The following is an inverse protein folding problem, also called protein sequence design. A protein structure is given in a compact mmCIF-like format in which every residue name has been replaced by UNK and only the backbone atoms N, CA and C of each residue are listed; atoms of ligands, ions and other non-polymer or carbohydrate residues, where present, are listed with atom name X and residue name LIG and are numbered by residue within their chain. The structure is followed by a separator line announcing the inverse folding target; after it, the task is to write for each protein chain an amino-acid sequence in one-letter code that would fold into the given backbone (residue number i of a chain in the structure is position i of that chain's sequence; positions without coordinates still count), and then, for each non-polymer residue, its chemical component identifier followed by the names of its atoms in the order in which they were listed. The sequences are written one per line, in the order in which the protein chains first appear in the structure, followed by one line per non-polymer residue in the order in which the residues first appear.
data_IF_144439994599
#
_entry.id   IF_144439994599
#
_cell.length_a   1.000
_cell.length_b   1.000
_cell.length_c   1.000
_cell.angle_alpha   90.00
_cell.angle_beta   90.00
_cell.angle_gamma   90.00
#
_symmetry.space_group_name_H-M   'P 1'
#
loop_
_entity.id
_entity.type
_entity.pdbx_description
1 polymer ?
#
# COMPACT_ATOMS: atom_id res chain seq x y z
N UNK A 1 -8.33 -14.62 -3.83
CA UNK A 1 -7.65 -14.11 -2.91
C UNK A 1 -6.36 -14.86 -3.24
N UNK A 2 -5.13 -14.29 -3.34
CA UNK A 2 -4.07 -15.03 -3.59
C UNK A 2 -3.40 -15.24 -2.19
N UNK A 3 -2.93 -16.57 -2.10
CA UNK A 3 -1.99 -16.57 -1.11
C UNK A 3 -0.65 -17.19 -1.61
N UNK A 4 0.29 -16.89 -0.77
CA UNK A 4 1.81 -17.26 -0.69
C UNK A 4 1.88 -18.30 0.09
N UNK A 5 2.85 -19.76 0.06
CA UNK A 5 2.04 -20.71 0.75
C UNK A 5 3.85 -20.45 1.42
N UNK A 6 4.04 -20.08 2.51
CA UNK A 6 5.21 -19.61 3.26
C UNK A 6 5.92 -20.90 3.71
N UNK A 7 4.95 -22.06 3.77
CA UNK A 7 6.31 -23.44 3.76
C UNK A 7 5.37 -24.85 3.43
N UNK A 8 5.91 -25.38 3.19
CA UNK A 8 5.21 -26.88 2.62
C UNK A 8 4.16 -27.47 3.77
N UNK A 9 3.33 -27.62 3.23
CA UNK A 9 1.93 -27.91 4.76
C UNK A 9 0.81 -28.83 3.52
N UNK A 10 0.10 -29.44 4.48
CA UNK A 10 -1.01 -29.79 4.39
C UNK A 10 -2.68 -29.72 4.57
N UNK A 11 -3.00 -29.06 3.72
CA UNK A 11 -4.80 -28.52 3.83
C UNK A 11 -5.22 -28.95 3.30
N UNK A 12 -6.64 -29.74 4.10
CA UNK A 12 -7.64 -29.97 3.41
C UNK A 12 -7.64 -31.08 2.34
N UNK A 13 -6.73 -32.07 3.05
CA UNK A 13 -5.69 -33.22 2.25
C UNK A 13 -5.42 -33.10 0.71
N UNK A 14 -5.02 -31.46 0.63
CA UNK A 14 -4.10 -30.80 -0.75
C UNK A 14 -2.73 -30.20 -0.10
N UNK A 15 -1.58 -30.91 -0.66
CA UNK A 15 -0.47 -30.57 -0.49
C UNK A 15 0.05 -29.53 -1.34
N UNK A 16 0.25 -28.28 -0.72
CA UNK A 16 0.76 -27.03 -0.62
C UNK A 16 2.63 -26.85 -0.53
N UNK A 17 3.01 -26.18 -1.78
CA UNK A 17 4.32 -26.27 -1.42
C UNK A 17 4.97 -24.76 -1.20
N UNK A 18 5.85 -25.04 -0.61
CA UNK A 18 6.58 -23.35 0.07
C UNK A 18 7.12 -22.83 -1.13
N UNK A 19 6.31 -21.21 -1.56
CA UNK A 19 6.98 -20.45 -2.44
C UNK A 19 6.09 -20.40 -3.67
N UNK A 20 4.78 -21.55 -3.48
CA UNK A 20 4.15 -21.52 -4.80
C UNK A 20 2.62 -20.71 -4.28
N UNK A 21 2.28 -19.85 -5.03
CA UNK A 21 0.49 -18.87 -5.27
C UNK A 21 -0.18 -19.65 -5.42
N UNK A 22 -1.24 -19.59 -4.65
CA UNK A 22 -2.94 -20.16 -4.41
C UNK A 22 -4.12 -19.12 -4.50
N UNK A 23 -4.77 -19.88 -5.13
CA UNK A 23 -6.20 -19.28 -4.84
C UNK A 23 -6.86 -20.18 -3.82
N UNK A 24 -7.45 -20.02 -2.76
CA UNK A 24 -7.55 -20.27 -1.58
C UNK A 24 -8.97 -19.97 -1.32
N UNK A 25 -10.08 -21.25 -1.20
CA UNK A 25 -11.53 -20.78 -1.30
C UNK A 25 -11.30 -20.68 -0.01
N UNK A 26 -12.67 -20.53 0.62
CA UNK A 26 -12.98 -19.77 1.82
C UNK A 26 -13.15 -20.92 3.07
N UNK A 27 -13.61 -22.55 2.59
CA UNK A 27 -13.50 -23.57 3.48
C UNK A 27 -11.85 -24.05 3.63
N UNK A 28 -10.94 -23.19 2.99
CA UNK A 28 -9.57 -23.82 3.89
C UNK A 28 -9.25 -23.18 4.78
N UNK A 29 -8.40 -24.15 5.58
CA UNK A 29 -8.33 -23.37 7.21
C UNK A 29 -7.04 -22.62 7.12
N UNK A 30 -7.36 -21.68 6.44
CA UNK A 30 -5.69 -20.41 6.71
C UNK A 30 -5.66 -19.90 8.08
N UNK A 31 -3.82 -20.89 8.11
CA UNK A 31 -3.06 -20.30 9.05
C UNK A 31 -2.40 -19.38 8.73
N UNK A 32 -2.38 -18.21 9.18
CA UNK A 32 -1.48 -17.62 9.10
C UNK A 32 -0.08 -17.33 8.99
N UNK A 33 0.42 -18.57 9.30
CA UNK A 33 1.73 -19.11 10.33
C UNK A 33 2.26 -20.15 8.46
N UNK A 34 1.17 -20.48 7.72
CA UNK A 34 1.30 -21.51 6.63
C UNK A 34 1.03 -20.88 5.07
N UNK A 35 0.28 -19.50 5.34
CA UNK A 35 0.03 -18.86 4.57
C UNK A 35 -0.18 -17.40 4.32
N UNK A 36 0.42 -16.80 3.41
CA UNK A 36 0.45 -15.49 3.59
C UNK A 36 -0.51 -14.73 2.46
N UNK A 37 -1.15 -13.49 2.83
CA UNK A 37 -2.30 -13.08 1.76
C UNK A 37 -1.30 -12.38 0.91
N UNK A 38 -1.07 -12.69 -0.47
CA UNK A 38 -1.04 -11.28 -1.31
C UNK A 38 -2.29 -11.12 -1.71
N UNK A 39 -2.39 -9.73 -0.79
CA UNK A 39 -3.51 -8.75 -1.73
C UNK A 39 -2.73 -7.92 -2.82
N UNK A 40 -3.43 -8.42 -3.69
CA UNK A 40 -2.94 -7.54 -4.83
C UNK A 40 -3.38 -5.85 -4.60
N UNK A 41 -2.17 -5.08 -5.11
CA UNK A 41 -2.17 -3.44 -4.19
C UNK A 41 -3.55 -3.28 -4.35
N UNK A 42 -3.72 -2.74 -3.21
CA UNK A 42 -5.14 -1.99 -2.30
C UNK A 42 -4.81 -0.79 -3.64
N UNK A 43 -5.29 0.12 -4.34
CA UNK A 43 -5.27 1.26 -4.79
C UNK A 43 -4.56 2.13 -3.52
N UNK A 44 -3.33 1.99 -3.51
CA UNK A 44 -2.63 3.19 -2.41
C UNK A 44 -3.40 4.11 -3.13
N UNK A 45 -4.18 5.37 -2.59
CA UNK A 45 -4.46 6.46 -3.06
C UNK A 45 -2.82 6.85 -3.46
N UNK A 46 -2.82 7.20 -4.76
CA UNK A 46 -1.24 7.64 -5.25
C UNK A 46 -1.26 8.55 -4.90
N UNK A 47 -0.52 8.98 -3.65
CA UNK A 47 -0.31 10.25 -3.88
C UNK A 47 0.64 11.14 -4.40
N UNK A 48 -0.04 11.71 -5.25
CA UNK A 48 0.25 12.70 -6.12
C UNK A 48 1.76 13.27 -6.14
N UNK A 49 2.81 12.54 -5.96
CA UNK A 49 4.29 13.05 -6.08
C UNK A 49 4.10 14.35 -7.08
N UNK A 50 4.11 15.55 -6.53
CA UNK A 50 3.90 16.83 -6.99
C UNK A 50 5.18 16.56 -8.16
N UNK A 51 5.00 16.17 -9.70
CA UNK A 51 5.90 16.54 -10.38
C UNK A 51 7.44 17.24 -10.69
N UNK A 52 6.46 18.24 -10.06
CA UNK A 52 7.13 19.51 -9.60
C UNK A 52 7.33 19.74 -8.05
N UNK A 53 8.62 19.92 -7.42
CA UNK A 53 9.24 20.15 -6.04
C UNK A 53 8.43 21.38 -5.74
N UNK A 54 8.27 22.19 -6.51
CA UNK A 54 7.78 23.67 -6.29
C UNK A 54 6.25 23.64 -6.34
N UNK A 55 5.84 22.50 -6.62
CA UNK A 55 4.20 22.25 -6.58
C UNK A 55 3.94 22.10 -4.97
N UNK A 56 2.34 22.73 -4.56
CA UNK A 56 2.26 22.48 -3.31
C UNK A 56 1.18 21.22 -3.40
N UNK A 57 1.06 20.09 -2.52
CA UNK A 57 0.07 19.49 -2.82
C UNK A 57 -0.86 19.37 -2.68
N UNK A 58 -1.53 20.45 -1.57
CA UNK A 58 -2.89 20.46 -1.13
C UNK A 58 -3.76 21.42 -1.56
N UNK A 59 -2.87 22.51 -2.48
CA UNK A 59 -3.93 23.45 -3.41
C UNK A 59 -3.13 23.70 -4.67
N UNK A 60 -2.31 22.92 -4.93
CA UNK A 60 -1.86 22.60 -6.55
C UNK A 60 -1.15 23.90 -6.48
N UNK A 61 -0.95 24.95 -5.96
CA UNK A 61 0.06 26.25 -6.30
C UNK A 61 1.73 25.73 -6.89
N UNK A 62 1.88 25.99 -7.86
CA UNK A 62 3.15 26.32 -8.15
C UNK A 62 4.04 27.79 -7.19
N UNK A 63 5.04 27.19 -6.99
CA UNK A 63 6.25 28.29 -6.27
C UNK A 63 7.23 28.37 -6.83
N UNK A 64 8.44 29.50 -7.10
CA UNK A 64 9.11 29.48 -7.73
C UNK A 64 10.46 29.51 -7.26
N UNK A 65 10.37 28.77 -5.55
CA UNK A 65 11.20 28.81 -5.01
C UNK A 65 11.20 27.75 -3.79
N UNK A 66 11.85 26.96 -3.20
CA UNK A 66 11.71 25.89 -2.14
C UNK A 66 11.33 26.92 -1.05
N UNK A 67 12.06 27.85 -0.48
CA UNK A 67 11.39 28.89 0.43
C UNK A 67 10.15 29.27 0.39
N UNK A 68 9.66 29.55 -0.86
CA UNK A 68 8.18 30.15 -1.29
C UNK A 68 7.05 29.01 -0.78
N UNK A 69 7.35 27.75 -1.23
CA UNK A 69 6.99 26.87 -0.74
C UNK A 69 6.85 26.25 0.88
N UNK A 70 7.86 26.74 1.11
CA UNK A 70 8.21 25.82 2.53
C UNK A 70 7.09 26.86 3.79
N UNK A 71 7.29 28.36 2.91
CA UNK A 71 6.27 29.24 3.60
C UNK A 71 4.91 29.18 3.63
N UNK A 72 4.77 28.93 2.40
CA UNK A 72 3.09 28.55 1.39
C UNK A 72 2.22 27.85 2.52
N UNK A 73 3.19 26.59 2.87
CA UNK A 73 2.93 25.49 3.78
C UNK A 73 2.47 25.88 5.16
N UNK A 74 3.19 27.16 5.64
CA UNK A 74 2.22 27.71 7.01
C UNK A 74 1.38 28.03 6.66
N UNK A 75 0.63 28.24 5.96
CA UNK A 75 -0.81 28.74 5.67
C UNK A 75 -1.67 28.24 5.72
N UNK A 76 -1.78 26.55 5.24
CA UNK A 76 -2.32 25.63 5.71
C UNK A 76 -2.14 24.96 6.61
N UNK A 77 -1.22 25.18 7.84
CA UNK A 77 -0.98 24.96 9.22
C UNK A 77 -1.99 25.73 10.25
N UNK A 78 -2.27 26.74 9.91
CA UNK A 78 -3.20 27.91 10.76
C UNK A 78 -4.60 27.30 10.50
N UNK A 79 -5.23 26.23 9.83
CA UNK A 79 -6.46 26.59 10.58
C UNK A 79 -6.40 25.02 11.50
N UNK A 80 -6.03 25.37 12.75
CA UNK A 80 -6.35 24.90 14.15
C UNK A 80 -6.49 25.52 15.12
N UNK A 81 -7.89 26.27 15.04
CA UNK A 81 -7.94 26.91 16.30
C UNK A 81 -9.63 26.84 16.67
#
# INVERSE_FOLDING_TARGET
MKYLCLRDCYTNDHFYRNGDIYDLPDNVKKSEKNFGVIESPKPVKVVEVPDNPLKCPVCGRECKAPLGLASHMRTHKRDGG
#
